data_IF_141444531776
#
_entry.id   IF_141444531776
#
_cell.length_a   1.000
_cell.length_b   1.000
_cell.length_c   1.000
_cell.angle_alpha   90.00
_cell.angle_beta   90.00
_cell.angle_gamma   90.00
#
_symmetry.space_group_name_H-M   'P 1'
#
loop_
_entity.id
_entity.type
_entity.pdbx_description
1 polymer ?
#
# COMPACT_ATOMS: atom_id res chain seq x y z
N UNK A 1 -6.51 -24.82 -1.90
CA UNK A 1 -7.46 -24.21 -0.69
C UNK A 1 -6.81 -22.88 -0.86
N UNK A 2 -8.47 -21.98 -0.41
CA UNK A 2 -8.16 -20.90 -1.13
C UNK A 2 -8.79 -19.72 -0.65
N UNK A 3 -8.89 -20.03 0.90
CA UNK A 3 -9.46 -19.09 1.94
C UNK A 3 -9.60 -18.13 2.87
N UNK A 4 -7.90 -18.10 2.83
CA UNK A 4 -6.90 -16.66 3.31
C UNK A 4 -7.59 -14.95 3.09
N UNK A 5 -7.68 -15.48 1.65
CA UNK A 5 -8.67 -14.02 0.68
C UNK A 5 -9.79 -13.60 1.64
N UNK A 6 -10.73 -14.32 1.44
CA UNK A 6 -11.75 -14.28 2.55
C UNK A 6 -11.69 -14.00 3.91
N UNK A 7 -10.69 -14.55 4.50
CA UNK A 7 -10.74 -14.52 6.27
C UNK A 7 -9.68 -12.71 6.41
N UNK A 8 -8.89 -12.65 5.49
CA UNK A 8 -8.52 -11.28 5.66
C UNK A 8 -8.99 -10.29 5.19
N UNK A 9 -10.18 -10.43 4.27
CA UNK A 9 -11.40 -9.39 4.09
C UNK A 9 -12.18 -8.91 4.99
N UNK A 10 -12.79 -10.11 5.66
CA UNK A 10 -13.61 -9.75 6.70
C UNK A 10 -12.87 -9.30 7.84
N UNK A 11 -11.77 -9.46 8.45
CA UNK A 11 -11.39 -8.96 9.17
C UNK A 11 -11.11 -7.46 9.01
N UNK A 12 -10.59 -7.09 7.82
CA UNK A 12 -10.33 -5.59 7.25
C UNK A 12 -11.50 -4.99 7.21
N UNK A 13 -12.93 -5.68 7.09
CA UNK A 13 -14.44 -5.40 7.25
C UNK A 13 -14.87 -4.79 8.33
N UNK A 14 -14.71 -5.98 9.36
CA UNK A 14 -14.93 -5.75 10.79
C UNK A 14 -14.12 -4.83 11.77
N UNK A 15 -12.77 -4.58 11.18
CA UNK A 15 -12.00 -3.42 11.59
C UNK A 15 -12.59 -2.00 10.92
N UNK A 16 -13.13 -2.11 9.93
CA UNK A 16 -13.40 -1.11 9.52
C UNK A 16 -14.87 -0.59 10.11
N UNK A 17 -15.94 -1.57 10.36
CA UNK A 17 -16.83 -1.58 10.92
C UNK A 17 -16.74 -1.03 12.44
N UNK A 18 -15.65 -1.59 12.98
CA UNK A 18 -15.80 -0.99 14.18
C UNK A 18 -15.32 0.65 14.16
N UNK A 19 -14.35 1.05 13.71
CA UNK A 19 -14.02 2.55 13.51
C UNK A 19 -15.43 2.85 13.22
N UNK A 20 -16.05 2.90 12.22
CA UNK A 20 -17.22 3.90 11.20
C UNK A 20 -18.07 3.67 12.69
N UNK A 21 -18.63 2.55 13.63
CA UNK A 21 -19.28 3.01 14.15
C UNK A 21 -18.92 3.61 15.34
N UNK A 22 -17.65 3.26 16.02
CA UNK A 22 -16.74 4.23 16.44
C UNK A 22 -17.34 6.04 16.28
N UNK A 23 -17.15 6.12 15.30
CA UNK A 23 -17.27 7.87 14.93
C UNK A 23 -18.38 8.29 14.93
N UNK A 24 -19.35 7.10 14.49
CA UNK A 24 -21.27 7.27 14.38
C UNK A 24 -21.76 7.72 15.71
N UNK A 25 -21.25 6.53 16.93
CA UNK A 25 -21.76 6.45 17.76
C UNK A 25 -21.30 8.01 18.73
N UNK A 26 -19.92 7.48 18.72
CA UNK A 26 -19.57 8.95 19.53
C UNK A 26 -19.82 10.60 19.29
N UNK A 27 -19.99 10.29 17.54
CA UNK A 27 -20.53 11.92 16.97
C UNK A 27 -22.11 12.09 17.65
N UNK A 28 -22.98 10.71 17.19
CA UNK A 28 -24.35 10.96 17.85
C UNK A 28 -24.66 11.15 19.34
N UNK A 29 -23.82 10.84 19.86
CA UNK A 29 -23.61 11.33 21.56
C UNK A 29 -23.45 12.28 21.56
N UNK A 30 -22.51 12.53 20.97
CA UNK A 30 -22.13 14.48 21.25
C UNK A 30 -23.43 15.72 20.61
N UNK A 31 -24.18 15.20 19.61
CA UNK A 31 -25.07 15.75 19.14
C UNK A 31 -26.33 15.25 19.79
N UNK A 32 -26.21 14.56 20.49
CA UNK A 32 -27.77 14.11 21.84
C UNK A 32 -27.31 15.05 22.90
N UNK A 33 -26.42 15.25 23.13
CA UNK A 33 -25.73 16.28 24.39
C UNK A 33 -26.16 17.55 24.11
N UNK A 34 -25.63 17.83 22.71
CA UNK A 34 -26.01 19.23 22.85
C UNK A 34 -27.30 19.65 22.50
N UNK A 35 -28.16 19.11 22.01
CA UNK A 35 -29.38 18.91 21.42
C UNK A 35 -30.26 18.96 22.77
N UNK A 36 -29.88 17.90 24.01
CA UNK A 36 -30.58 18.08 25.24
C UNK A 36 -29.86 19.39 25.37
N UNK A 37 -28.58 19.60 25.68
CA UNK A 37 -28.80 21.23 26.47
C UNK A 37 -29.44 22.16 25.95
N UNK A 38 -29.47 22.41 24.73
CA UNK A 38 -30.35 23.48 23.67
C UNK A 38 -31.67 23.21 24.41
N UNK A 39 -32.42 22.13 24.35
CA UNK A 39 -34.03 22.20 24.63
C UNK A 39 -34.28 22.54 25.80
N UNK A 40 -32.77 22.00 26.98
CA UNK A 40 -33.35 22.73 28.39
C UNK A 40 -32.92 24.59 28.13
N UNK A 41 -31.82 24.50 27.63
CA UNK A 41 -31.89 26.20 27.52
C UNK A 41 -33.17 27.05 26.95
N UNK A 42 -33.82 26.22 25.96
CA UNK A 42 -35.17 27.23 25.31
C UNK A 42 -36.23 26.98 26.43
N UNK A 43 -35.93 25.61 27.42
CA UNK A 43 -37.21 25.56 28.23
C UNK A 43 -37.11 26.33 29.37
N UNK A 44 -35.84 26.73 30.04
CA UNK A 44 -35.68 27.32 30.95
C UNK A 44 -36.08 28.98 30.74
N UNK A 45 -35.88 29.79 29.49
CA UNK A 45 -36.12 30.79 28.93
C UNK A 45 -38.03 31.28 29.17
N UNK A 46 -38.73 30.21 29.46
CA UNK A 46 -40.33 30.30 29.90
C UNK A 46 -40.42 31.06 30.73
N UNK A 47 -41.41 31.70 31.13
CA UNK A 47 -41.80 32.00 32.85
C UNK A 47 -42.55 31.54 33.16
N UNK A 48 -42.37 30.39 32.94
CA UNK A 48 -43.34 29.34 33.48
C UNK A 48 -42.93 28.12 34.48
N UNK A 49 -43.40 27.76 35.59
CA UNK A 49 -42.36 27.26 36.78
C UNK A 49 -42.46 25.71 36.27
N UNK A 50 -43.51 25.21 35.75
CA UNK A 50 -43.64 23.95 35.07
C UNK A 50 -42.79 23.88 34.14
N UNK A 51 -42.25 24.44 32.90
CA UNK A 51 -41.65 24.16 31.68
C UNK A 51 -40.24 24.54 32.41
N UNK A 52 -40.04 24.91 33.65
CA UNK A 52 -38.51 25.19 34.28
C UNK A 52 -38.44 23.90 34.63
N UNK A 53 -38.89 23.25 35.28
CA UNK A 53 -38.91 22.30 35.93
C UNK A 53 -38.76 20.61 34.81
N UNK A 54 -39.28 20.88 33.77
CA UNK A 54 -39.15 20.22 32.46
C UNK A 54 -37.91 20.58 32.45
N UNK A 55 -36.81 21.61 31.90
CA UNK A 55 -36.17 21.74 31.40
C UNK A 55 -34.46 21.09 32.26
N UNK A 56 -35.03 21.34 33.51
CA UNK A 56 -33.97 20.43 34.56
C UNK A 56 -33.80 18.81 34.71
N UNK A 57 -34.99 18.29 34.24
CA UNK A 57 -35.43 16.96 34.13
C UNK A 57 -34.60 16.72 32.97
N UNK A 58 -34.30 17.55 31.91
CA UNK A 58 -33.92 17.16 30.29
C UNK A 58 -32.44 17.46 30.37
N UNK A 59 -32.22 18.29 31.46
CA UNK A 59 -30.92 18.23 31.59
C UNK A 59 -30.18 16.79 32.44
N UNK A 60 -31.01 16.50 33.61
CA UNK A 60 -30.42 15.68 34.28
C UNK A 60 -30.62 14.15 33.33
N UNK A 61 -31.38 13.96 32.24
CA UNK A 61 -31.21 12.84 31.36
C UNK A 61 -29.79 13.09 30.42
N UNK A 62 -29.14 14.19 30.22
CA UNK A 62 -28.34 13.75 29.26
C UNK A 62 -27.53 12.90 29.94
N UNK A 63 -27.00 13.09 31.01
CA UNK A 63 -25.55 12.17 31.07
C UNK A 63 -26.29 10.53 30.89
N UNK A 64 -27.13 10.64 31.82
CA UNK A 64 -28.07 8.80 31.27
C UNK A 64 -28.03 8.25 30.05
N UNK A 65 -27.95 9.50 28.86
CA UNK A 65 -27.97 9.20 27.24
C UNK A 65 -26.49 9.06 26.99
N UNK A 66 -25.76 10.12 27.71
CA UNK A 66 -24.43 9.72 27.29
C UNK A 66 -24.01 8.33 27.91
N UNK A 67 -24.07 8.00 29.15
CA UNK A 67 -23.61 6.80 29.96
C UNK A 67 -24.56 5.55 28.53
N UNK A 68 -25.56 5.61 28.46
CA UNK A 68 -26.13 4.38 27.92
C UNK A 68 -25.38 4.21 26.24
N UNK A 69 -24.73 5.25 25.74
CA UNK A 69 -24.00 5.24 24.28
C UNK A 69 -22.90 5.00 24.65
N UNK A 70 -22.46 5.14 25.36
CA UNK A 70 -21.03 5.01 25.62
C UNK A 70 -20.81 3.39 26.23
N UNK A 71 -22.14 2.80 27.28
CA UNK A 71 -21.89 1.29 27.23
C UNK A 71 -21.78 0.02 26.08
N UNK A 72 -23.29 0.92 25.67
CA UNK A 72 -23.29 0.43 23.78
C UNK A 72 -22.05 -0.05 23.08
N UNK A 73 -21.28 1.69 22.40
CA UNK A 73 -20.16 1.70 22.13
C UNK A 73 -18.84 0.75 22.44
N UNK A 74 -18.87 0.46 24.37
CA UNK A 74 -17.92 -0.46 24.41
C UNK A 74 -18.83 -1.91 24.10
N UNK A 75 -19.84 -2.36 24.06
CA UNK A 75 -20.14 -3.50 24.19
C UNK A 75 -20.22 -4.10 22.62
N UNK A 76 -20.30 -3.41 21.59
CA UNK A 76 -20.52 -3.47 20.33
C UNK A 76 -18.63 -3.67 19.76
N UNK A 77 -18.09 -2.56 20.39
CA UNK A 77 -16.51 -2.70 20.17
C UNK A 77 -15.92 -3.95 20.88
N UNK A 78 -16.31 -4.54 22.00
CA UNK A 78 -15.62 -5.90 22.37
C UNK A 78 -16.41 -6.85 21.31
N UNK A 79 -17.57 -7.27 20.66
CA UNK A 79 -17.79 -8.32 20.17
C UNK A 79 -16.98 -8.24 19.32
N UNK A 80 -16.82 -7.30 18.16
CA UNK A 80 -16.38 -6.83 16.84
C UNK A 80 -14.64 -7.66 17.36
N UNK A 81 -14.38 -7.25 18.40
CA UNK A 81 -12.94 -7.48 18.70
C UNK A 81 -12.44 -8.80 18.65
N UNK A 82 -13.61 -9.55 19.14
CA UNK A 82 -13.66 -11.02 19.35
C UNK A 82 -13.67 -11.37 18.24
N UNK A 83 -14.41 -10.93 17.65
CA UNK A 83 -14.77 -11.71 16.08
C UNK A 83 -13.39 -11.12 15.06
N UNK A 84 -12.98 -10.39 15.25
CA UNK A 84 -11.20 -9.76 14.66
C UNK A 84 -10.49 -10.90 15.38
N UNK A 85 -10.02 -11.00 16.92
CA UNK A 85 -9.83 -12.09 17.01
C UNK A 85 -9.58 -13.66 16.65
N UNK A 86 -10.94 -13.98 16.71
CA UNK A 86 -10.88 -15.08 16.78
C UNK A 86 -10.70 -15.84 14.38
N UNK A 87 -11.05 -14.56 13.77
CA UNK A 87 -10.53 -14.55 12.28
C UNK A 87 -9.42 -14.72 12.76
N UNK A 88 -7.91 -13.86 12.97
CA UNK A 88 -6.91 -13.76 12.96
C UNK A 88 -5.90 -15.43 13.67
N UNK A 89 -7.07 -16.12 14.37
CA UNK A 89 -6.43 -17.70 15.01
C UNK A 89 -6.90 -17.89 13.70
N UNK A 90 -7.88 -18.28 13.23
CA UNK A 90 -7.83 -18.88 11.83
C UNK A 90 -6.92 -18.74 10.65
N UNK A 91 -6.52 -17.35 10.44
CA UNK A 91 -5.27 -16.89 9.65
C UNK A 91 -3.63 -17.82 9.78
N UNK A 92 -3.62 -17.44 11.92
CA UNK A 92 -2.60 -17.42 12.44
C UNK A 92 -2.46 -19.06 12.04
N UNK A 93 -3.27 -20.50 12.11
CA UNK A 93 -3.45 -21.79 12.33
C UNK A 93 -2.99 -22.19 11.00
N UNK A 94 -3.93 -21.40 10.31
CA UNK A 94 -4.88 -22.40 9.01
C UNK A 94 -3.66 -22.18 7.44
N UNK A 95 -3.30 -20.58 7.85
CA UNK A 95 -2.65 -19.94 6.93
C UNK A 95 -0.85 -19.79 7.13
N UNK A 96 -0.69 -19.18 8.24
CA UNK A 96 1.15 -19.16 8.42
C UNK A 96 1.38 -20.36 9.36
N UNK A 97 0.72 -21.49 10.04
CA UNK A 97 1.22 -22.64 10.22
C UNK A 97 1.58 -22.12 11.46
N UNK A 98 1.21 -21.17 12.79
CA UNK A 98 1.54 -20.82 13.51
C UNK A 98 0.63 -21.46 14.55
N UNK A 99 0.82 -21.46 16.14
CA UNK A 99 0.15 -22.07 17.25
C UNK A 99 -1.05 -21.11 17.18
N UNK A 100 -2.34 -21.44 17.95
CA UNK A 100 -3.40 -20.46 18.40
C UNK A 100 -2.91 -19.59 18.70
N UNK A 101 -3.59 -18.56 18.40
CA UNK A 101 -3.31 -16.59 19.54
C UNK A 101 -3.91 -17.30 20.93
N UNK A 102 -3.00 -16.32 21.56
CA UNK A 102 -3.26 -16.07 23.04
C UNK A 102 -4.44 -15.50 23.49
N UNK A 103 -5.51 -15.40 24.48
CA UNK A 103 -6.36 -15.03 24.29
C UNK A 103 -6.79 -13.51 24.72
N UNK A 104 -7.48 -12.77 23.53
CA UNK A 104 -7.69 -11.36 23.67
C UNK A 104 -7.53 -10.71 24.98
N UNK A 105 -6.82 -9.56 25.28
CA UNK A 105 -7.39 -8.92 26.32
C UNK A 105 -8.19 -7.58 26.17
N UNK A 106 -9.22 -8.47 26.51
CA UNK A 106 -10.77 -6.72 26.63
C UNK A 106 -10.11 -6.12 27.37
N UNK A 107 -8.82 -5.75 28.79
CA UNK A 107 -9.11 -5.24 29.34
C UNK A 107 -8.31 -3.80 29.02
N UNK A 108 -7.38 -4.09 27.72
CA UNK A 108 -6.76 -3.67 26.95
C UNK A 108 -7.46 -2.69 25.86
N UNK A 109 -8.71 -2.94 25.47
CA UNK A 109 -9.73 -3.13 24.85
C UNK A 109 -9.38 -1.08 24.67
N UNK A 110 -9.27 -0.03 23.60
CA UNK A 110 -9.32 1.35 24.26
C UNK A 110 -10.22 1.91 24.96
N UNK A 111 -10.50 3.03 25.33
CA UNK A 111 -11.53 4.01 25.59
C UNK A 111 -12.79 3.78 24.88
N UNK A 112 -13.87 4.14 25.45
CA UNK A 112 -14.96 4.03 24.84
C UNK A 112 -15.28 3.96 23.26
N UNK A 113 -15.36 3.01 22.79
CA UNK A 113 -15.80 3.18 21.14
C UNK A 113 -14.10 2.58 20.23
N UNK A 114 -12.53 2.57 21.29
CA UNK A 114 -11.71 2.86 20.64
C UNK A 114 -10.95 1.32 20.43
N UNK A 115 -10.69 0.68 19.45
CA UNK A 115 -10.07 -0.60 19.18
C UNK A 115 -8.29 -0.44 19.37
N UNK A 116 -7.84 -0.90 20.30
CA UNK A 116 -6.38 -0.36 20.29
C UNK A 116 -5.29 -1.75 20.00
N UNK A 117 -4.99 -1.82 19.27
CA UNK A 117 -4.11 -2.92 18.58
C UNK A 117 -3.16 -3.83 19.64
N UNK A 118 -2.97 -3.18 21.03
CA UNK A 118 -2.84 -3.41 22.25
C UNK A 118 -3.06 -4.82 23.33
N UNK A 119 -4.97 -4.33 22.45
CA UNK A 119 -5.50 -5.70 23.02
C UNK A 119 -5.27 -7.03 22.30
N UNK A 120 -4.52 -6.70 21.03
CA UNK A 120 -3.81 -8.40 20.25
C UNK A 120 -3.13 -8.98 20.98
N UNK A 121 -2.62 -10.30 20.83
CA UNK A 121 -1.62 -10.51 21.20
C UNK A 121 -0.33 -10.17 20.58
N UNK A 122 0.46 -10.30 21.10
CA UNK A 122 1.77 -9.63 20.59
C UNK A 122 2.07 -10.56 19.23
N UNK A 123 3.26 -10.06 18.30
CA UNK A 123 3.81 -10.57 17.05
C UNK A 123 2.29 -10.03 15.74
N UNK A 124 1.80 -11.38 15.56
CA UNK A 124 1.08 -11.68 14.12
C UNK A 124 -0.09 -10.37 14.50
N UNK A 125 -0.39 -11.18 15.30
CA UNK A 125 -2.28 -10.66 15.00
C UNK A 125 -2.04 -9.28 15.98
N UNK A 126 -1.60 -8.64 16.51
CA UNK A 126 -1.29 -7.11 16.92
C UNK A 126 -0.83 -6.16 15.65
N UNK A 127 0.57 -7.09 15.36
CA UNK A 127 1.25 -5.91 13.97
C UNK A 127 -0.15 -5.91 12.97
N UNK A 128 -0.52 -6.78 12.39
CA UNK A 128 -1.94 -6.78 11.61
C UNK A 128 -2.85 -5.80 11.95
N UNK A 129 -3.29 -5.73 13.19
CA UNK A 129 -4.33 -4.87 13.56
C UNK A 129 -3.60 -3.34 13.61
N UNK A 130 -2.65 -3.57 13.97
CA UNK A 130 -2.01 -2.08 14.11
C UNK A 130 -1.71 -1.76 12.41
N UNK A 131 -0.71 -1.80 11.93
CA UNK A 131 -1.45 -1.96 10.41
C UNK A 131 -2.45 -1.28 9.21
N UNK A 132 -3.49 -2.18 9.72
CA UNK A 132 -4.56 -2.14 9.02
C UNK A 132 -5.61 -1.20 9.66
N UNK A 133 -5.47 -0.98 10.72
CA UNK A 133 -5.72 0.30 11.40
C UNK A 133 -5.45 1.79 11.39
N UNK A 134 -4.34 1.64 10.98
CA UNK A 134 -3.19 2.71 10.66
C UNK A 134 -3.73 3.29 8.91
N UNK A 135 -3.92 2.41 8.07
CA UNK A 135 -4.52 2.40 7.39
C UNK A 135 -5.74 2.55 6.63
N UNK A 136 -6.86 2.01 7.92
CA UNK A 136 -8.26 2.35 7.29
C UNK A 136 -8.76 3.23 6.78
N UNK A 137 -8.26 5.01 7.32
CA UNK A 137 -8.55 5.96 6.98
C UNK A 137 -8.13 6.53 5.54
N UNK A 138 -6.93 5.99 4.91
CA UNK A 138 -6.02 6.55 3.89
C UNK A 138 -6.68 5.54 2.52
N UNK A 139 -7.16 4.32 2.64
CA UNK A 139 -6.96 3.30 1.37
C UNK A 139 -7.74 3.94 0.70
N UNK A 140 -6.99 4.07 -0.58
CA UNK A 140 -8.18 4.49 -1.31
C UNK A 140 -8.99 2.90 -2.33
N UNK A 141 -9.53 3.15 -2.74
CA UNK A 141 -10.97 1.80 -3.25
C UNK A 141 -11.10 2.20 -5.02
N UNK A 142 -10.67 0.99 -5.32
CA UNK A 142 -10.95 0.57 -6.96
C UNK A 142 -11.38 -0.13 -7.03
N UNK A 143 -12.35 -0.39 -8.09
CA UNK A 143 -13.19 -1.36 -8.48
C UNK A 143 -12.25 -1.93 -9.85
N UNK A 144 -12.47 -3.07 -10.19
CA UNK A 144 -12.93 -3.70 -11.39
C UNK A 144 -13.32 -2.68 -12.69
N UNK A 145 -14.29 -2.21 -12.56
CA UNK A 145 -14.86 -1.76 -13.40
C UNK A 145 -14.23 -0.27 -13.71
N UNK A 146 -13.55 0.67 -12.76
CA UNK A 146 -12.87 1.82 -12.55
C UNK A 146 -10.92 1.62 -12.83
N UNK A 147 -10.68 -0.04 -13.52
CA UNK A 147 -9.02 -0.11 -13.15
C UNK A 147 -9.70 -0.18 -15.09
N UNK A 148 -10.46 -0.87 -15.51
CA UNK A 148 -10.72 -1.38 -16.69
C UNK A 148 -10.71 0.41 -17.72
N UNK A 149 -11.51 0.49 -16.85
CA UNK A 149 -12.38 2.22 -17.70
C UNK A 149 -10.90 3.12 -18.13
N UNK A 150 -9.66 3.25 -17.18
CA UNK A 150 -8.87 4.12 -17.14
C UNK A 150 -7.66 3.84 -18.43
N UNK A 151 -7.62 4.66 -18.97
CA UNK A 151 -6.75 5.13 -20.38
C UNK A 151 -5.47 4.27 -20.64
N UNK A 152 -5.15 3.79 -21.67
CA UNK A 152 -3.71 3.67 -21.82
C UNK A 152 -2.79 4.82 -21.36
N UNK A 153 -1.43 4.29 -21.00
CA UNK A 153 -0.21 5.37 -20.97
C UNK A 153 0.04 5.79 -22.40
N UNK A 154 0.42 7.15 -22.58
CA UNK A 154 0.42 8.10 -23.51
C UNK A 154 2.09 7.28 -24.10
N UNK A 155 2.40 6.71 -25.36
CA UNK A 155 4.25 6.70 -25.43
C UNK A 155 4.52 8.06 -25.66
N UNK A 156 4.09 9.02 -26.11
CA UNK A 156 5.19 9.99 -26.37
C UNK A 156 4.83 10.66 -24.84
N UNK A 157 4.26 10.80 -23.90
CA UNK A 157 5.08 11.10 -22.47
C UNK A 157 5.99 10.16 -22.05
N UNK A 158 6.26 8.82 -22.45
CA UNK A 158 7.24 7.96 -21.89
C UNK A 158 8.26 8.33 -22.60
N UNK A 159 8.73 8.11 -24.03
CA UNK A 159 9.63 8.91 -24.69
C UNK A 159 9.83 10.14 -24.19
N UNK A 160 9.36 11.25 -23.74
CA UNK A 160 9.46 12.09 -23.19
C UNK A 160 10.15 12.39 -21.45
N UNK A 161 9.48 11.26 -21.46
CA UNK A 161 10.40 11.40 -19.89
C UNK A 161 11.86 10.85 -20.06
N UNK A 162 11.88 9.84 -20.86
CA UNK A 162 13.40 8.97 -21.20
C UNK A 162 14.52 9.49 -21.55
N UNK A 163 13.73 11.11 -22.55
CA UNK A 163 15.17 12.17 -23.09
C UNK A 163 14.99 13.06 -21.90
N UNK A 164 14.38 13.59 -21.10
CA UNK A 164 14.41 14.28 -19.68
C UNK A 164 15.63 13.50 -18.97
N UNK A 165 15.06 12.05 -18.91
CA UNK A 165 16.14 11.93 -17.57
C UNK A 165 17.71 11.24 -18.67
N UNK A 166 17.85 11.10 -19.30
CA UNK A 166 18.74 10.73 -20.61
C UNK A 166 19.51 12.56 -20.35
N UNK A 167 18.73 13.45 -20.70
CA UNK A 167 19.63 14.92 -20.57
C UNK A 167 20.27 14.93 -18.86
N UNK A 168 19.69 14.99 -18.13
CA UNK A 168 20.21 14.90 -17.03
C UNK A 168 21.48 14.38 -16.56
N UNK A 169 21.53 13.27 -16.81
CA UNK A 169 22.80 12.48 -16.26
C UNK A 169 23.88 13.01 -17.50
N UNK A 170 24.62 12.68 -16.32
CA UNK A 170 26.55 13.31 -16.92
C UNK A 170 26.77 12.73 -18.62
N UNK A 171 27.54 13.42 -19.33
CA UNK A 171 27.75 13.61 -20.33
C UNK A 171 27.92 12.33 -21.02
N UNK A 172 29.16 11.56 -20.55
CA UNK A 172 30.04 10.86 -19.99
C UNK A 172 28.97 8.96 -20.53
N UNK A 173 28.58 9.51 -19.31
CA UNK A 173 27.28 8.31 -19.29
C UNK A 173 25.92 8.75 -20.34
N UNK A 174 25.62 9.42 -20.89
CA UNK A 174 24.30 9.58 -21.65
C UNK A 174 24.12 8.06 -22.63
N UNK A 175 25.06 7.99 -23.43
CA UNK A 175 25.24 6.71 -24.35
C UNK A 175 24.72 5.60 -23.74
N UNK A 176 25.44 5.59 -22.53
CA UNK A 176 25.26 4.14 -22.18
C UNK A 176 24.17 3.69 -21.81
N UNK A 177 23.63 4.80 -20.72
CA UNK A 177 22.11 5.00 -20.10
C UNK A 177 20.62 5.07 -21.41
N UNK A 178 20.92 5.78 -22.41
CA UNK A 178 20.12 5.45 -23.36
C UNK A 178 20.07 4.10 -23.92
N UNK A 179 21.11 3.70 -24.40
CA UNK A 179 21.02 2.34 -24.76
C UNK A 179 20.34 1.38 -24.15
N UNK A 180 20.63 1.32 -22.90
CA UNK A 180 19.72 0.85 -21.70
C UNK A 180 18.22 0.91 -21.56
N UNK A 181 18.07 2.28 -21.50
CA UNK A 181 16.33 2.76 -21.57
C UNK A 181 15.63 2.98 -22.71
N UNK A 182 16.30 2.37 -23.61
CA UNK A 182 15.49 2.15 -25.13
C UNK A 182 15.38 0.85 -25.67
N UNK A 183 16.14 -0.15 -24.93
CA UNK A 183 15.81 -1.52 -24.62
C UNK A 183 14.61 -2.03 -24.94
N UNK A 184 14.23 -2.78 -25.88
CA UNK A 184 13.24 -3.55 -25.81
C UNK A 184 12.52 -3.91 -24.58
N UNK A 185 13.38 -4.86 -23.95
CA UNK A 185 12.98 -5.37 -22.74
C UNK A 185 13.31 -4.41 -21.51
N UNK A 186 14.06 -3.29 -21.40
CA UNK A 186 14.17 -2.32 -20.02
C UNK A 186 12.57 -1.62 -19.75
N UNK A 187 11.98 -2.15 -19.04
CA UNK A 187 10.64 -1.15 -18.35
C UNK A 187 10.66 0.04 -17.78
N UNK A 188 11.76 0.53 -17.03
CA UNK A 188 12.47 0.90 -16.08
C UNK A 188 11.80 2.79 -16.25
N UNK A 189 11.56 3.03 -17.22
CA UNK A 189 10.60 4.48 -17.36
C UNK A 189 9.40 3.96 -17.86
N UNK A 190 8.78 3.33 -18.67
CA UNK A 190 7.42 2.85 -18.35
C UNK A 190 6.58 2.78 -17.75
N UNK A 191 7.35 2.29 -16.45
CA UNK A 191 6.46 1.48 -14.98
C UNK A 191 6.93 2.70 -14.03
N UNK A 192 8.26 3.16 -13.43
CA UNK A 192 8.98 4.06 -13.12
C UNK A 192 9.16 5.31 -12.99
N UNK A 193 9.04 5.33 -14.16
CA UNK A 193 9.32 7.22 -14.22
C UNK A 193 8.73 8.10 -13.75
N UNK A 194 8.58 9.59 -14.08
CA UNK A 194 8.28 10.62 -13.55
C UNK A 194 7.26 10.79 -14.39
N UNK A 195 6.89 10.23 -15.34
CA UNK A 195 5.51 10.25 -15.99
C UNK A 195 4.58 9.65 -15.38
N UNK A 196 5.03 8.53 -14.39
CA UNK A 196 3.76 7.31 -14.05
C UNK A 196 3.34 7.86 -12.71
N UNK A 197 1.94 8.52 -13.14
CA UNK A 197 0.87 9.09 -12.05
C UNK A 197 0.76 7.93 -10.55
N UNK A 198 -0.07 8.75 -9.64
CA UNK A 198 -0.60 8.11 -8.72
C UNK A 198 -1.56 6.60 -9.13
N UNK A 199 -2.74 7.36 -10.07
CA UNK A 199 -3.63 6.50 -10.46
C UNK A 199 -2.64 5.31 -11.31
N UNK A 200 -1.85 5.64 -11.88
CA UNK A 200 -1.45 4.22 -12.53
C UNK A 200 -0.63 3.46 -11.31
N UNK A 201 -0.35 3.72 -10.56
CA UNK A 201 0.86 3.05 -9.44
C UNK A 201 -0.49 2.20 -8.79
N UNK A 202 -1.43 2.98 -8.15
CA UNK A 202 -2.79 2.29 -7.95
C UNK A 202 -3.06 1.25 -8.80
N UNK A 203 -3.75 1.54 -9.44
CA UNK A 203 -3.64 0.06 -10.62
C UNK A 203 -2.81 -0.89 -10.79
N UNK A 204 -1.84 -0.61 -10.79
CA UNK A 204 -0.23 -1.83 -11.20
C UNK A 204 -0.62 -2.24 -9.08
N UNK A 205 -0.31 -1.59 -8.62
CA UNK A 205 -0.62 -2.80 -7.16
C UNK A 205 -1.43 -3.06 -6.71
N UNK A 206 -2.98 -2.79 -7.08
CA UNK A 206 -4.19 -3.24 -6.89
C UNK A 206 -4.60 -4.19 -7.42
N UNK A 207 -4.43 -3.85 -9.24
CA UNK A 207 -5.07 -4.97 -10.07
C UNK A 207 -3.84 -5.49 -11.09
N UNK A 208 -2.80 -5.06 -10.56
CA UNK A 208 -1.54 -5.87 -11.40
C UNK A 208 -1.69 -5.30 -13.11
N UNK A 209 -2.00 -4.05 -13.26
CA UNK A 209 -2.60 -3.03 -14.69
C UNK A 209 -1.07 -2.48 -14.94
N UNK A 210 -0.61 -3.01 -15.54
CA UNK A 210 0.73 -2.19 -15.75
C UNK A 210 0.24 -0.94 -16.96
N UNK A 211 0.93 -0.25 -17.41
CA UNK A 211 0.60 1.11 -17.93
C UNK A 211 0.96 0.39 -19.34
N UNK A 212 -0.16 0.10 -20.06
CA UNK A 212 -0.41 -0.35 -20.96
C UNK A 212 -0.27 0.42 -22.41
N UNK A 213 1.04 0.23 -22.94
CA UNK A 213 1.63 1.29 -23.67
C UNK A 213 1.30 1.15 -25.48
N UNK A 214 0.17 -0.21 -25.32
CA UNK A 214 -0.22 -0.11 -27.38
C UNK A 214 0.74 -0.60 -27.90
N UNK A 215 2.27 -1.08 -27.59
CA UNK A 215 2.73 -1.66 -27.96
C UNK A 215 2.49 -2.99 -28.32
N UNK A 216 2.93 -3.67 -29.74
CA UNK A 216 3.25 -5.33 -30.13
C UNK A 216 4.05 -5.49 -29.02
N UNK A 217 3.50 -7.09 -28.08
CA UNK A 217 3.62 -7.69 -27.22
C UNK A 217 4.12 -6.81 -25.71
N UNK A 218 3.48 -5.78 -25.44
CA UNK A 218 2.99 -5.38 -24.08
C UNK A 218 2.17 -6.70 -23.61
N UNK A 219 2.55 -6.49 -22.16
CA UNK A 219 1.86 -7.61 -20.87
C UNK A 219 0.34 -7.18 -21.10
N UNK A 220 0.17 -7.99 -21.56
CA UNK A 220 -1.93 -7.63 -22.19
C UNK A 220 -2.42 -7.97 -20.65
N UNK A 221 -3.19 -6.50 -20.38
CA UNK A 221 -4.38 -6.79 -18.90
C UNK A 221 -5.76 -6.61 -19.84
N UNK A 222 -6.43 -7.09 -19.61
CA UNK A 222 -7.98 -6.79 -19.70
C UNK A 222 -8.96 -8.00 -19.02
N UNK A 223 -9.78 -7.12 -18.86
CA UNK A 223 -11.14 -8.19 -17.83
C UNK A 223 -11.68 -8.70 -19.05
N UNK A 224 -11.86 -10.00 -19.41
CA UNK A 224 -12.12 -10.82 -20.25
C UNK A 224 -13.78 -10.87 -20.27
N UNK A 225 -14.23 -11.17 -21.21
CA UNK A 225 -16.04 -10.68 -21.69
C UNK A 225 -16.48 -11.79 -21.30
N UNK A 226 -16.43 -12.46 -21.37
CA UNK A 226 -16.98 -14.26 -21.22
C UNK A 226 -17.35 -14.18 -19.35
N UNK A 227 -16.24 -14.24 -19.05
CA UNK A 227 -16.05 -14.48 -17.32
C UNK A 227 -15.80 -12.99 -16.41
N UNK A 228 -15.30 -12.44 -17.14
CA UNK A 228 -15.11 -10.98 -16.26
C UNK A 228 -13.99 -11.36 -15.10
N UNK A 229 -13.07 -11.81 -15.86
CA UNK A 229 -11.63 -12.40 -14.73
C UNK A 229 -10.95 -11.29 -15.27
N UNK A 230 -9.79 -11.14 -14.66
CA UNK A 230 -8.54 -9.75 -15.09
C UNK A 230 -7.80 -10.93 -15.42
N UNK A 231 -6.93 -10.67 -16.66
CA UNK A 231 -5.92 -11.44 -17.47
C UNK A 231 -4.99 -10.36 -17.00
N UNK A 232 -4.14 -10.86 -16.32
CA UNK A 232 -2.42 -9.87 -16.19
C UNK A 232 -0.99 -11.13 -16.88
N UNK A 233 -0.20 -10.54 -17.36
CA UNK A 233 1.00 -10.95 -17.24
C UNK A 233 2.09 -10.48 -16.35
N UNK A 234 1.32 -9.03 -16.20
CA UNK A 234 2.23 -8.61 -15.16
C UNK A 234 1.99 -9.04 -13.60
N UNK A 235 3.01 -8.90 -12.92
CA UNK A 235 3.17 -10.01 -11.60
C UNK A 235 3.89 -8.75 -10.53
N UNK A 236 2.98 -7.63 -10.40
CA UNK A 236 3.29 -6.81 -9.57
C UNK A 236 2.54 -7.17 -7.96
N UNK A 237 4.11 -6.65 -7.09
CA UNK A 237 3.87 -7.30 -5.57
C UNK A 237 3.22 -6.66 -4.84
N UNK A 238 2.98 -6.58 -3.51
CA UNK A 238 2.51 -5.74 -2.82
C UNK A 238 2.07 -3.79 -3.20
N UNK A 239 3.29 -3.62 -3.86
CA UNK A 239 3.30 -2.36 -4.01
C UNK A 239 3.48 -1.93 -5.47
N UNK A 240 3.99 -0.50 -5.97
CA UNK A 240 3.90 -0.37 -7.30
C UNK A 240 4.40 0.78 -7.23
N UNK A 241 5.70 1.74 -7.28
CA UNK A 241 6.55 3.02 -7.20
C UNK A 241 6.94 3.69 -8.45
N UNK A 242 6.90 4.73 -8.25
CA UNK A 242 8.09 5.50 -9.70
C UNK A 242 8.54 6.70 -8.44
N UNK A 243 9.98 7.14 -9.58
CA UNK A 243 10.69 8.69 -9.47
C UNK A 243 9.36 9.87 -9.86
N UNK A 244 9.82 10.96 -9.19
CA UNK A 244 9.16 12.02 -8.83
C UNK A 244 9.61 12.83 -10.27
N UNK A 245 10.85 12.65 -10.59
CA UNK A 245 11.52 13.98 -11.30
C UNK A 245 13.10 12.79 -11.98
N UNK A 246 13.26 13.64 -13.51
CA UNK A 246 14.32 12.91 -13.94
C UNK A 246 15.28 12.72 -13.26
N UNK A 247 15.67 13.88 -12.23
CA UNK A 247 17.06 13.87 -11.72
C UNK A 247 17.04 12.56 -10.43
N UNK A 248 15.68 12.91 -9.77
CA UNK A 248 16.06 11.50 -8.74
C UNK A 248 15.79 10.34 -9.73
N UNK A 249 15.34 9.88 -11.01
CA UNK A 249 15.97 8.65 -11.31
C UNK A 249 17.15 8.60 -11.59
N UNK A 250 17.79 9.76 -12.47
CA UNK A 250 19.29 9.71 -12.80
C UNK A 250 20.02 9.46 -11.45
N UNK A 251 20.06 10.07 -10.39
CA UNK A 251 21.16 9.75 -9.15
C UNK A 251 21.44 8.72 -9.20
N UNK A 252 20.97 7.78 -8.63
CA UNK A 252 21.47 6.66 -8.26
C UNK A 252 22.36 5.65 -9.49
N UNK A 253 21.25 6.27 -10.64
CA UNK A 253 22.08 5.12 -11.78
C UNK A 253 23.41 5.81 -12.10
N UNK A 254 23.78 6.78 -11.15
CA UNK A 254 24.80 7.61 -11.45
C UNK A 254 26.10 7.17 -10.68
N UNK A 255 25.52 6.66 -9.50
CA UNK A 255 26.09 6.22 -8.42
C UNK A 255 26.48 5.05 -8.57
N UNK A 256 25.73 3.82 -9.37
CA UNK A 256 25.92 2.58 -10.32
C UNK A 256 27.05 3.05 -10.79
N UNK A 257 26.96 3.58 -11.96
CA UNK A 257 28.05 3.74 -12.93
C UNK A 257 29.22 4.42 -12.41
N UNK A 258 29.17 5.02 -11.36
CA UNK A 258 30.19 5.66 -10.20
C UNK A 258 31.42 4.50 -10.27
N UNK A 259 30.59 3.53 -9.33
CA UNK A 259 31.02 2.20 -8.67
C UNK A 259 31.49 1.54 -9.99
N UNK A 260 30.79 1.11 -10.83
CA UNK A 260 31.52 0.27 -11.67
C UNK A 260 32.37 0.35 -12.61
N UNK A 261 32.48 1.85 -13.02
CA UNK A 261 33.66 2.48 -13.55
C UNK A 261 34.83 2.12 -13.30
N UNK A 262 35.55 1.90 -11.63
CA UNK A 262 36.71 1.25 -10.85
C UNK A 262 36.66 0.03 -11.49
N UNK A 263 35.80 -0.86 -11.81
CA UNK A 263 36.09 -2.82 -12.23
C UNK A 263 37.02 -2.58 -13.56
N UNK A 264 37.82 -3.66 -14.08
CA UNK A 264 37.99 -3.79 -15.53
C UNK A 264 37.33 -4.07 -16.17
N UNK A 265 37.28 -3.53 -17.78
CA UNK A 265 36.13 -3.63 -18.43
C UNK A 265 35.03 -2.59 -17.84
N UNK A 266 35.07 -1.88 -16.88
CA UNK A 266 33.97 -0.89 -16.25
C UNK A 266 33.02 -1.89 -16.23
N UNK A 267 31.34 -1.07 -16.42
CA UNK A 267 30.28 -2.30 -16.69
C UNK A 267 30.13 -3.22 -16.79
N UNK A 268 30.61 -3.78 -17.71
CA UNK A 268 30.45 -4.92 -17.92
C UNK A 268 31.02 -5.69 -17.37
N UNK A 269 31.97 -6.13 -16.95
CA UNK A 269 32.98 -6.25 -16.50
C UNK A 269 32.48 -6.58 -14.48
N UNK A 270 31.99 -5.25 -14.27
CA UNK A 270 31.52 -5.10 -13.08
C UNK A 270 30.40 -6.04 -13.16
N UNK A 271 28.97 -6.32 -14.13
CA UNK A 271 28.51 -6.84 -14.38
C UNK A 271 28.51 -8.67 -14.43
N UNK A 272 29.42 -9.31 -14.63
CA UNK A 272 30.04 -10.11 -15.24
C UNK A 272 31.00 -11.10 -13.58
N UNK A 273 31.35 -9.96 -13.34
CA UNK A 273 31.97 -9.98 -11.51
C UNK A 273 30.80 -10.42 -10.61
N UNK A 274 29.51 -9.89 -10.70
CA UNK A 274 28.56 -9.99 -9.64
C UNK A 274 27.87 -10.57 -10.26
N UNK A 275 27.43 -11.25 -11.14
CA UNK A 275 26.22 -11.94 -11.93
C UNK A 275 26.63 -13.53 -11.20
N UNK A 276 24.79 -13.93 -10.94
CA UNK A 276 24.20 -15.40 -10.85
C UNK A 276 23.65 -15.95 -12.01
N UNK A 277 23.95 -16.93 -12.64
CA UNK A 277 22.96 -17.23 -13.99
C UNK A 277 22.63 -16.32 -14.76
N UNK A 278 23.06 -15.71 -14.67
CA UNK A 278 23.28 -14.67 -16.11
C UNK A 278 22.64 -13.16 -15.63
N UNK A 279 21.98 -13.34 -13.96
CA UNK A 279 21.92 -11.77 -13.58
C UNK A 279 22.51 -11.05 -12.26
N UNK A 280 22.25 -9.78 -12.89
CA UNK A 280 23.13 -9.20 -11.58
C UNK A 280 22.09 -8.28 -10.96
N UNK A 281 21.58 -8.64 -9.75
CA UNK A 281 20.72 -7.34 -9.17
C UNK A 281 20.84 -6.45 -8.10
N UNK A 282 21.04 -5.40 -8.20
CA UNK A 282 21.97 -4.30 -7.30
C UNK A 282 20.75 -3.32 -6.44
N UNK A 283 20.67 -3.49 -5.19
CA UNK A 283 20.23 -2.30 -3.89
C UNK A 283 21.09 -1.08 -3.83
N UNK A 284 20.75 -0.08 -4.35
CA UNK A 284 21.70 1.18 -3.84
C UNK A 284 20.77 2.11 -2.96
N UNK A 285 21.11 2.16 -1.77
CA UNK A 285 20.93 2.86 -0.56
C UNK A 285 20.27 4.17 -0.78
N UNK A 286 19.19 4.65 -0.41
CA UNK A 286 18.64 6.10 -0.91
C UNK A 286 19.87 7.32 -0.34
N UNK A 287 20.47 7.31 0.03
CA UNK A 287 22.03 8.11 0.72
C UNK A 287 22.86 8.14 -0.52
N UNK A 288 23.24 7.20 -0.73
CA UNK A 288 23.95 6.50 -1.72
C UNK A 288 23.30 6.91 -3.18
N UNK A 289 22.37 7.13 -3.37
CA UNK A 289 21.96 7.32 -4.61
C UNK A 289 21.37 8.72 -4.40
N UNK A 290 21.46 9.67 -3.66
CA UNK A 290 21.18 11.14 -3.11
C UNK A 290 19.65 11.17 -3.63
N UNK A 291 18.63 9.91 -2.75
CA UNK A 291 17.53 10.48 -2.92
C UNK A 291 17.48 10.90 -1.96
N UNK A 292 16.12 11.54 -1.52
CA UNK A 292 15.60 12.29 -0.33
C UNK A 292 14.10 11.96 -0.46
N UNK A 293 13.21 12.11 1.24
CA UNK A 293 11.57 12.46 0.86
C UNK A 293 11.36 13.47 0.13
N UNK A 294 11.00 12.88 -1.00
CA UNK A 294 9.78 13.87 -2.26
C UNK A 294 10.22 12.64 -3.35
N UNK A 295 11.28 12.33 -3.49
CA UNK A 295 12.03 12.05 -4.88
C UNK A 295 11.46 10.74 -5.34
N UNK A 296 10.65 10.38 -4.41
CA UNK A 296 9.66 8.78 -5.07
C UNK A 296 8.40 8.72 -4.82
N UNK A 297 7.47 7.85 -5.20
CA UNK A 297 5.61 8.02 -4.57
C UNK A 297 5.82 6.39 -4.89
N UNK A 298 5.17 6.10 -4.45
CA UNK A 298 4.40 4.79 -4.23
C UNK A 298 2.81 4.59 -4.29
N UNK A 299 2.29 3.24 -4.39
CA UNK A 299 1.42 2.85 -3.63
C UNK A 299 1.19 1.23 -3.15
N UNK A 300 0.87 1.16 -2.18
CA UNK A 300 0.86 -0.20 -1.51
C UNK A 300 -0.31 -0.96 -0.92
N UNK A 301 -0.85 -2.13 -0.99
CA UNK A 301 -2.12 -2.66 -0.50
C UNK A 301 -2.06 -2.05 0.93
N UNK A 302 -3.55 -1.78 1.47
CA UNK A 302 -3.35 -1.67 2.84
C UNK A 302 -3.59 -2.70 3.47
N UNK A 303 -2.51 -2.93 4.77
CA UNK A 303 -2.13 -3.61 6.02
C UNK A 303 -0.91 -4.41 5.29
N UNK A 304 -0.13 -4.27 4.63
CA UNK A 304 1.13 -5.31 3.67
C UNK A 304 2.22 -4.83 4.54
N UNK A 305 2.23 -3.88 6.13
CA UNK A 305 3.56 -3.97 6.60
C UNK A 305 4.33 -4.92 7.59
N UNK A 306 3.71 -6.32 6.80
CA UNK A 306 4.54 -7.15 7.32
C UNK A 306 4.41 -8.25 6.14
N UNK A 307 5.90 -9.35 5.80
CA UNK A 307 5.81 -10.29 4.53
C UNK A 307 4.47 -11.34 4.75
N UNK A 308 3.95 -11.77 6.10
CA UNK A 308 2.62 -12.63 5.65
C UNK A 308 1.32 -11.62 5.39
N UNK A 309 1.45 -10.72 5.94
CA UNK A 309 0.22 -9.97 5.72
C UNK A 309 0.16 -9.31 3.79
N UNK A 310 1.59 -8.62 3.33
CA UNK A 310 1.64 -8.71 1.94
C UNK A 310 0.84 -9.98 1.19
N UNK A 311 1.24 -11.12 1.60
CA UNK A 311 1.35 -12.63 0.81
C UNK A 311 -0.44 -12.49 1.06
N UNK A 312 -0.79 -12.19 1.97
CA UNK A 312 -2.50 -12.47 2.36
C UNK A 312 -3.19 -11.41 1.71
N UNK A 313 -2.72 -10.49 1.25
CA UNK A 313 -3.34 -8.98 0.38
C UNK A 313 -3.13 -9.68 -1.15
N UNK A 314 -1.92 -10.04 -1.74
CA UNK A 314 -2.15 -10.56 -2.61
C UNK A 314 -3.13 -11.43 -3.39
N UNK A 315 -2.97 -12.63 -2.29
CA UNK A 315 -3.81 -13.78 -2.17
C UNK A 315 -5.16 -13.06 -2.28
N UNK A 316 -5.89 -12.47 -1.63
CA UNK A 316 -7.23 -11.30 -1.80
C UNK A 316 -7.25 -10.53 -3.30
N UNK A 317 -5.77 -9.59 -3.37
CA UNK A 317 -6.12 -9.60 -4.95
C UNK A 317 -6.42 -10.74 -6.45
N UNK A 318 -5.85 -11.48 -5.84
CA UNK A 318 -5.90 -12.33 -7.02
C UNK A 318 -7.37 -12.86 -6.79
N UNK A 319 -7.87 -13.10 -5.71
CA UNK A 319 -9.28 -13.70 -5.73
C UNK A 319 -10.21 -12.87 -6.40
N UNK A 320 -9.55 -11.52 -5.73
CA UNK A 320 -11.03 -10.42 -6.60
C UNK A 320 -10.75 -10.11 -8.01
N UNK A 321 -9.76 -10.75 -8.10
CA UNK A 321 -9.16 -10.71 -9.78
C UNK A 321 -9.91 -11.77 -10.79
N UNK A 322 -10.28 -12.84 -10.20
CA UNK A 322 -10.65 -14.15 -10.76
C UNK A 322 -12.35 -13.88 -10.65
N UNK A 323 -13.05 -13.65 -9.22
CA UNK A 323 -14.17 -13.64 -9.05
C UNK A 323 -15.21 -12.27 -8.84
N UNK A 324 -16.51 -12.85 -9.64
CA UNK A 324 -17.50 -11.80 -9.45
C UNK A 324 -18.31 -12.06 -8.19
N UNK A 325 -18.23 -11.36 -7.04
CA UNK A 325 -19.08 -11.22 -5.93
C UNK A 325 -19.08 -12.20 -5.20
N UNK A 326 -17.73 -12.54 -4.78
CA UNK A 326 -17.34 -13.28 -3.81
C UNK A 326 -16.28 -12.62 -2.62
N UNK A 327 -15.71 -11.84 -3.44
CA UNK A 327 -14.53 -11.19 -2.83
C UNK A 327 -14.40 -9.92 -3.58
N UNK A 328 -15.64 -8.82 -3.18
CA UNK A 328 -16.27 -7.97 -4.00
C UNK A 328 -15.12 -6.42 -3.47
N UNK A 329 -14.66 -5.80 -4.43
CA UNK A 329 -13.96 -4.76 -4.22
C UNK A 329 -14.10 -3.70 -2.73
N UNK A 330 -13.30 -3.03 -2.13
CA UNK A 330 -12.08 -2.59 -2.46
C UNK A 330 -11.03 -3.68 -2.23
N UNK A 331 -10.38 -3.72 -3.34
CA UNK A 331 -8.43 -3.90 -3.30
C UNK A 331 -8.45 -2.62 -2.92
N UNK A 332 -7.78 -2.44 -1.63
CA UNK A 332 -7.68 -1.19 -0.90
C UNK A 332 -5.48 -0.79 -1.55
N UNK A 333 -5.53 0.13 -1.92
CA UNK A 333 -3.71 0.55 -1.94
C UNK A 333 -3.72 2.15 -1.20
N UNK A 334 -2.99 2.42 -0.53
CA UNK A 334 -2.34 3.48 -0.24
C UNK A 334 -1.37 4.31 -0.73
N UNK A 335 -1.43 5.76 -0.79
CA UNK A 335 -0.17 6.66 -0.97
C UNK A 335 0.82 6.28 0.37
N UNK A 336 2.17 6.26 -0.55
CA UNK A 336 3.50 6.33 0.50
C UNK A 336 4.48 6.82 -0.36
N UNK A 337 5.18 7.15 0.46
CA UNK A 337 6.69 7.45 -0.37
C UNK A 337 7.92 6.41 0.88
N UNK A 338 8.34 5.68 -0.19
CA UNK A 338 9.11 4.85 0.33
C UNK A 338 10.45 4.89 1.26
N UNK A 339 10.49 6.55 0.68
CA UNK A 339 12.48 6.78 1.10
C UNK A 339 12.10 7.26 2.50
N UNK A 340 10.63 8.62 2.14
CA UNK A 340 10.84 8.65 3.60
C UNK A 340 9.99 7.95 5.18
N UNK A 341 9.21 6.39 4.40
CA UNK A 341 8.99 5.39 5.45
C UNK A 341 10.10 4.70 6.25
N UNK A 342 10.74 4.35 5.24
CA UNK A 342 11.66 3.63 5.78
C UNK A 342 13.05 3.44 5.51
N UNK A 343 13.80 3.36 6.39
CA UNK A 343 15.38 3.81 6.91
C UNK A 343 16.26 2.86 5.68
N UNK A 344 15.69 1.12 5.70
CA UNK A 344 16.53 0.71 4.54
C UNK A 344 16.10 0.81 3.07
N UNK A 345 15.42 2.00 2.67
CA UNK A 345 14.73 2.24 1.59
C UNK A 345 16.42 2.70 0.48
N UNK A 346 15.55 2.64 -0.56
CA UNK A 346 16.47 2.71 -2.19
C UNK A 346 15.71 2.81 -3.17
N UNK A 347 16.69 2.10 -3.90
CA UNK A 347 16.42 1.59 -5.37
C UNK A 347 17.00 0.04 -6.22
N UNK A 348 16.38 -0.53 -6.81
CA UNK A 348 16.39 -2.16 -7.02
C UNK A 348 16.73 -1.66 -8.38
N UNK A 349 18.10 -2.14 -8.71
CA UNK A 349 18.23 -2.00 -10.15
C UNK A 349 18.68 -4.01 -10.78
N UNK A 350 18.18 -3.97 -11.70
CA UNK A 350 18.67 -5.63 -12.47
C UNK A 350 18.66 -5.93 -13.96
N UNK A 351 19.52 -6.50 -14.24
CA UNK A 351 20.59 -5.87 -15.52
C UNK A 351 20.34 -8.03 -15.49
N UNK A 352 20.16 -8.86 -16.70
CA UNK A 352 19.70 -9.54 -16.97
C UNK A 352 21.25 -9.99 -18.35
N UNK A 353 21.91 -10.92 -18.76
CA UNK A 353 22.80 -10.74 -19.53
C UNK A 353 21.86 -12.26 -20.66
N UNK A 354 21.82 -11.57 -21.90
CA UNK A 354 21.34 -12.05 -23.10
C UNK A 354 22.22 -12.35 -24.57
N UNK A 355 21.46 -12.19 -25.47
CA UNK A 355 22.27 -12.54 -27.09
C UNK A 355 22.92 -11.25 -26.80
N UNK A 356 22.67 -10.32 -26.67
CA UNK A 356 22.43 -8.67 -26.71
C UNK A 356 23.41 -8.36 -25.95
N UNK A 357 24.12 -9.01 -24.65
CA UNK A 357 24.79 -8.75 -23.93
C UNK A 357 24.37 -8.45 -22.31
N UNK A 358 24.79 -7.67 -21.66
CA UNK A 358 23.62 -7.18 -20.56
C UNK A 358 22.85 -5.92 -20.98
N UNK A 359 21.68 -6.36 -20.63
CA UNK A 359 20.37 -5.47 -20.76
C UNK A 359 20.29 -4.91 -18.62
N UNK A 360 19.49 -3.83 -19.17
CA UNK A 360 18.69 -3.16 -17.61
C UNK A 360 17.09 -3.73 -18.04
N UNK A 361 17.05 -4.72 -17.09
CA UNK A 361 15.37 -5.27 -17.32
C UNK A 361 14.88 -4.14 -16.25
N UNK A 362 15.15 -3.64 -15.34
CA UNK A 362 13.97 -3.21 -14.60
C UNK A 362 14.60 -2.25 -13.32
N UNK A 363 14.62 -1.07 -12.79
CA UNK A 363 14.87 0.03 -12.19
C UNK A 363 13.89 0.77 -11.36
N UNK A 364 13.90 0.28 -10.07
CA UNK A 364 12.53 1.03 -9.37
C UNK A 364 13.06 1.63 -8.03
N UNK A 365 12.55 2.34 -7.46
CA UNK A 365 12.09 2.57 -5.61
C UNK A 365 11.80 1.56 -5.24
N UNK A 366 12.30 1.30 -3.92
CA UNK A 366 12.20 0.55 -2.67
C UNK A 366 11.72 0.19 -1.84
N UNK A 367 11.47 0.00 -0.49
CA UNK A 367 11.07 0.04 0.37
C UNK A 367 12.53 -0.79 1.51
N UNK A 368 13.14 -1.50 0.87
CA UNK A 368 14.07 -2.76 1.31
C UNK A 368 14.74 -3.16 0.24
N UNK A 369 15.66 -3.98 0.74
CA UNK A 369 16.64 -4.69 -0.74
C UNK A 369 15.76 -6.44 -0.55
N UNK A 370 15.51 -7.11 -1.93
CA UNK A 370 15.20 -8.28 -1.67
C UNK A 370 16.74 -9.16 -1.31
N UNK A 371 16.21 -9.92 -0.96
CA UNK A 371 17.26 -11.30 -0.31
C UNK A 371 17.84 -11.75 -1.94
N UNK A 372 17.81 -11.47 -3.07
CA UNK A 372 18.76 -11.67 -4.26
C UNK A 372 19.57 -10.33 -5.04
N UNK A 373 19.59 -9.26 -3.92
CA UNK A 373 20.17 -8.11 -4.47
C UNK A 373 21.27 -7.87 -3.19
N UNK A 374 22.47 -7.77 -4.16
CA UNK A 374 23.44 -7.15 -3.64
C UNK A 374 23.92 -5.66 -3.33
N UNK A 375 23.85 -5.32 -2.35
CA UNK A 375 24.42 -3.97 -1.82
C UNK A 375 25.33 -3.19 -2.50
N UNK A 376 24.91 -1.98 -3.07
CA UNK A 376 26.24 -1.79 -4.20
C UNK A 376 27.27 -1.29 -3.09
N UNK A 377 27.20 -0.41 -1.83
CA UNK A 377 28.39 -0.14 -0.62
C UNK A 377 28.71 -1.53 -0.39
N UNK A 378 28.52 -2.42 -0.45
CA UNK A 378 29.10 -3.74 -0.16
C UNK A 378 30.41 -4.03 -1.56
N UNK A 379 30.11 -3.11 -2.36
CA UNK A 379 30.70 -3.54 -3.95
C UNK A 379 31.94 -2.58 -4.41
N UNK A 380 31.86 -1.60 -3.93
CA UNK A 380 32.68 -0.19 -3.47
C UNK A 380 34.20 0.10 -3.43
#
# INVERSE_FOLDING_TARGET
>A
MSGSGGVRRAIETLLRAHADVSRSLGGASSAAAVRVTRVAEVAREARHPVTRAVADDVEAAAPAVERAMAELTAETGRVLATEVHALLDLLAVSHHGQESLPPLDLGRLGGPGSLSAEAFPSGFARSYVATVLGDLSRGAATSKAEAAAHPAADQASIDAARERIIAVVAPEHRARVRAWLEHPDCHAVEIHGPQVGDRELELRAGWTRPPDHGTEGADTWQVRKDDHKVVSKHRAGPDASAFTSAEAFARPLEAFLGVAARHPHGVDGFLDECADLGWAAFFIKADQGGLQPGDTTARRGAGTGTPPAATDWIRMRNDAMKKDGECPPPVRTISYDPIAEHPDSGVRLVFRHGDDGWVMVTYYPSDSPAPDNQPLEELT
#
